data_IF_774006474567
#
_entry.id   IF_774006474567
#
_cell.length_a   1.000
_cell.length_b   1.000
_cell.length_c   1.000
_cell.angle_alpha   90.00
_cell.angle_beta   90.00
_cell.angle_gamma   90.00
#
_symmetry.space_group_name_H-M   'P 1'
#
loop_
_entity.id
_entity.type
_entity.pdbx_description
1 polymer ?
#
# COMPACT_ATOMS: atom_id res chain seq x y z
N UNK A 1 3.82 -13.33 -0.36
CA UNK A 1 4.20 -12.30 -1.59
C UNK A 1 4.23 -10.83 -0.99
N UNK A 2 5.66 -9.94 -0.81
CA UNK A 2 5.68 -8.94 -0.42
C UNK A 2 4.60 -7.88 -1.00
N UNK A 3 4.26 -6.93 -0.69
CA UNK A 3 2.98 -5.98 -1.62
C UNK A 3 3.99 -4.92 -1.68
N UNK A 4 4.82 -5.03 -2.31
CA UNK A 4 5.85 -3.70 -3.56
C UNK A 4 5.25 -3.72 -4.57
N UNK A 5 5.11 -2.52 -5.13
CA UNK A 5 4.86 -2.01 -6.30
C UNK A 5 6.53 -2.35 -7.00
N UNK A 6 6.47 -3.42 -8.11
CA UNK A 6 7.74 -3.27 -8.80
C UNK A 6 8.26 -2.08 -9.84
N UNK A 7 7.29 -0.92 -10.15
CA UNK A 7 7.54 0.36 -11.04
C UNK A 7 8.02 1.27 -9.55
N UNK A 8 7.24 1.62 -8.67
CA UNK A 8 7.10 2.59 -7.92
C UNK A 8 7.97 2.54 -6.83
N UNK A 9 8.34 1.21 -6.61
CA UNK A 9 8.79 0.86 -5.05
C UNK A 9 7.66 0.67 -4.09
N UNK A 10 6.43 1.48 -4.11
CA UNK A 10 5.72 1.91 -2.79
C UNK A 10 5.32 0.49 -1.93
N UNK A 11 5.41 0.30 -0.98
CA UNK A 11 5.31 -0.72 -0.14
C UNK A 11 4.17 -0.23 1.24
N UNK A 12 3.83 -1.57 2.09
CA UNK A 12 2.98 -1.08 3.53
C UNK A 12 3.52 -0.30 4.48
N UNK A 13 2.92 0.60 4.55
CA UNK A 13 3.37 1.64 5.73
C UNK A 13 2.24 1.62 6.64
N UNK A 14 2.82 1.73 8.26
CA UNK A 14 2.22 1.48 9.18
C UNK A 14 1.82 3.26 10.38
N UNK A 15 0.85 2.81 10.73
CA UNK A 15 0.25 4.15 11.24
C UNK A 15 -0.59 3.64 12.19
N UNK A 16 -1.82 4.68 12.35
CA UNK A 16 -2.84 4.61 13.46
C UNK A 16 -4.20 4.77 12.81
N UNK A 17 -5.52 4.34 13.44
CA UNK A 17 -6.49 4.92 12.78
C UNK A 17 -6.89 6.36 14.49
N UNK A 18 -7.22 6.87 14.24
CA UNK A 18 -7.51 7.82 15.19
C UNK A 18 -9.27 8.32 15.11
N UNK A 19 -9.61 8.15 16.31
CA UNK A 19 -10.98 8.13 16.41
C UNK A 19 -11.37 9.54 16.84
N UNK A 20 -12.59 10.32 16.75
CA UNK A 20 -12.96 11.67 16.96
C UNK A 20 -12.67 11.94 18.71
N UNK A 21 -13.00 10.81 19.60
CA UNK A 21 -12.34 10.79 20.82
C UNK A 21 -10.48 11.07 21.33
N UNK A 22 -10.02 10.76 19.89
CA UNK A 22 -8.02 10.67 19.85
C UNK A 22 -7.71 9.41 20.45
N UNK A 23 -8.77 8.26 20.41
CA UNK A 23 -8.65 7.17 20.85
C UNK A 23 -7.42 6.45 19.21
N UNK A 24 -6.51 5.65 19.49
CA UNK A 24 -5.47 5.25 18.91
C UNK A 24 -5.13 3.56 18.26
N UNK A 25 -5.50 3.27 17.22
CA UNK A 25 -5.24 2.00 17.30
C UNK A 25 -4.82 1.46 15.58
N UNK A 26 -3.27 0.63 15.83
CA UNK A 26 -2.35 0.46 14.93
C UNK A 26 -3.30 -0.34 13.47
N UNK A 27 -3.49 0.65 12.61
CA UNK A 27 -2.82 -0.04 10.96
C UNK A 27 -1.93 -0.42 10.49
N UNK A 28 -2.29 -0.91 9.08
CA UNK A 28 -1.46 -0.93 8.21
C UNK A 28 -2.21 -0.03 6.49
N UNK A 29 -1.31 0.78 5.86
CA UNK A 29 -1.88 1.43 4.48
C UNK A 29 -1.04 0.59 3.36
N UNK A 30 -2.00 -0.09 2.79
CA UNK A 30 -1.22 -0.73 1.74
C UNK A 30 -1.42 -0.27 0.31
N UNK A 31 -0.81 -0.53 -0.44
CA UNK A 31 -0.66 0.25 -1.80
C UNK A 31 -1.30 -0.75 -2.80
N UNK A 32 -2.06 0.14 -3.85
CA UNK A 32 -3.50 -0.43 -4.00
C UNK A 32 -2.28 -1.14 -5.38
N UNK A 33 -2.38 -2.19 -5.33
CA UNK A 33 -1.31 -3.64 -6.31
C UNK A 33 -2.17 -4.03 -7.21
N UNK A 34 -1.96 -3.93 -8.58
CA UNK A 34 -2.59 -4.78 -9.44
C UNK A 34 -1.87 -5.61 -10.36
N UNK A 35 -2.61 -6.62 -10.66
CA UNK A 35 -1.86 -7.28 -11.87
C UNK A 35 -2.11 -6.91 -13.47
N UNK A 36 -1.86 -6.30 -13.75
CA UNK A 36 -1.80 -5.73 -15.12
C UNK A 36 -0.61 -6.54 -15.92
N UNK A 37 -0.62 -6.47 -17.58
CA UNK A 37 0.75 -6.58 -18.85
C UNK A 37 0.39 -5.64 -19.28
N UNK A 38 1.80 -5.65 -19.25
CA UNK A 38 2.44 -4.00 -20.17
C UNK A 38 2.38 -4.65 -21.44
N UNK A 39 2.11 -4.14 -22.65
CA UNK A 39 2.50 -3.92 -24.09
C UNK A 39 3.65 -3.45 -23.98
N UNK A 40 4.82 -4.43 -24.63
CA UNK A 40 5.94 -3.45 -24.72
C UNK A 40 6.66 -3.70 -26.08
N UNK A 41 7.10 -2.50 -27.52
CA UNK A 41 7.75 -2.86 -28.29
C UNK A 41 8.54 -3.57 -28.35
N UNK A 42 9.35 -4.34 -29.30
CA UNK A 42 10.61 -5.23 -29.20
C UNK A 42 11.83 -4.20 -29.87
#
# INVERSE_FOLDING_TARGET
MSRVCQVTGKHPVVGNNVSHANNRTRRRFLPNLQHHRFWVES
#
